data_IF_518588552654
#
_entry.id   IF_518588552654
#
_cell.length_a   1.000
_cell.length_b   1.000
_cell.length_c   1.000
_cell.angle_alpha   90.00
_cell.angle_beta   90.00
_cell.angle_gamma   90.00
#
_symmetry.space_group_name_H-M   'P 1'
#
loop_
_entity.id
_entity.type
_entity.pdbx_description
1 polymer ?
#
# COMPACT_ATOMS: atom_id res chain seq x y z
N UNK A 1 17.44 14.50 15.19
CA UNK A 1 17.04 15.24 13.74
C UNK A 1 17.69 15.08 12.44
N UNK A 2 19.33 15.63 12.28
CA UNK A 2 20.18 15.71 11.28
C UNK A 2 20.18 14.91 10.62
N UNK A 3 20.85 13.51 11.54
CA UNK A 3 21.25 12.43 11.03
C UNK A 3 19.69 12.08 10.26
N UNK A 4 18.58 11.77 10.32
CA UNK A 4 17.26 11.12 10.03
C UNK A 4 17.26 12.37 8.52
N UNK A 5 17.49 13.00 8.33
CA UNK A 5 17.33 14.07 7.12
C UNK A 5 18.62 13.60 6.25
N UNK A 6 19.58 13.41 7.11
CA UNK A 6 20.53 12.82 6.38
C UNK A 6 20.26 11.61 5.13
N UNK A 7 19.86 10.39 6.29
CA UNK A 7 19.54 9.53 5.37
C UNK A 7 18.16 9.18 4.47
N UNK A 8 17.37 10.17 4.53
CA UNK A 8 16.13 10.33 3.77
C UNK A 8 17.07 10.83 2.20
N UNK A 9 18.00 12.18 2.78
CA UNK A 9 18.20 12.89 1.48
C UNK A 9 19.29 11.61 0.36
N UNK A 10 20.20 11.08 1.29
CA UNK A 10 20.70 9.94 0.66
C UNK A 10 19.76 8.89 -0.29
N UNK A 11 18.60 8.41 0.45
CA UNK A 11 17.63 7.73 -0.40
C UNK A 11 16.80 8.24 -1.27
N UNK A 12 16.76 9.70 -1.25
CA UNK A 12 16.32 10.33 -2.14
C UNK A 12 17.67 10.37 -4.06
N UNK A 13 18.68 10.40 -3.58
CA UNK A 13 19.60 10.58 -4.44
C UNK A 13 19.78 9.00 -4.96
N UNK A 14 19.34 8.18 -4.46
CA UNK A 14 19.49 7.18 -5.15
C UNK A 14 18.45 6.79 -5.62
N UNK A 15 17.49 7.31 -5.05
CA UNK A 15 15.87 6.83 -5.98
C UNK A 15 15.76 7.71 -7.10
N UNK A 16 16.78 9.21 -7.38
CA UNK A 16 16.65 9.85 -8.59
C UNK A 16 17.82 9.78 -9.42
N UNK A 17 18.22 9.18 -9.49
CA UNK A 17 19.76 8.41 -10.04
C UNK A 17 19.45 7.64 -11.37
N UNK A 18 18.41 6.30 -11.54
CA UNK A 18 18.12 6.04 -12.81
C UNK A 18 17.37 6.59 -13.23
N UNK A 19 17.07 7.94 -13.22
CA UNK A 19 16.05 8.59 -13.76
C UNK A 19 15.84 8.94 -15.64
N UNK A 20 15.46 8.59 -16.43
CA UNK A 20 15.55 9.11 -17.64
C UNK A 20 15.34 10.33 -17.68
N UNK A 21 15.45 11.25 -18.73
CA UNK A 21 15.26 12.69 -18.83
C UNK A 21 13.96 12.70 -20.07
N UNK A 22 13.37 11.64 -20.33
CA UNK A 22 12.45 11.09 -21.26
C UNK A 22 11.02 11.64 -20.60
N UNK A 23 9.77 12.84 -20.68
CA UNK A 23 8.55 13.22 -20.39
C UNK A 23 7.40 12.10 -20.90
N UNK A 24 6.88 11.93 -19.19
CA UNK A 24 5.88 10.78 -19.55
C UNK A 24 4.15 11.07 -19.72
N UNK A 25 4.55 12.78 -19.24
CA UNK A 25 2.97 13.08 -19.64
C UNK A 25 2.24 12.99 -20.85
N UNK A 26 0.87 12.50 -20.17
CA UNK A 26 -0.74 12.43 -21.02
C UNK A 26 -1.73 12.79 -20.30
N UNK A 27 -2.04 13.92 -21.20
CA UNK A 27 -3.66 14.60 -20.10
C UNK A 27 -4.50 13.38 -19.54
N UNK A 28 -5.44 13.78 -18.87
CA UNK A 28 -6.70 13.14 -18.78
C UNK A 28 -7.61 13.02 -19.79
N UNK A 29 -7.83 11.87 -20.28
CA UNK A 29 -9.46 12.25 -21.49
C UNK A 29 -10.72 12.50 -20.48
N UNK A 30 -11.14 13.29 -21.25
CA UNK A 30 -12.41 13.88 -20.61
C UNK A 30 -13.63 13.22 -19.84
N UNK A 31 -13.47 11.87 -19.80
CA UNK A 31 -14.14 10.72 -19.28
C UNK A 31 -14.02 10.23 -18.04
N UNK A 32 -12.79 10.65 -17.74
CA UNK A 32 -12.22 10.27 -16.40
C UNK A 32 -12.46 10.73 -15.38
N UNK A 33 -12.57 12.06 -15.30
CA UNK A 33 -12.61 13.48 -14.60
C UNK A 33 -14.05 13.53 -13.66
N UNK A 34 -15.51 12.65 -14.38
CA UNK A 34 -16.29 12.82 -13.68
C UNK A 34 -16.87 11.48 -12.42
N UNK A 35 -15.78 10.91 -12.34
CA UNK A 35 -16.18 9.75 -10.92
C UNK A 35 -15.81 10.13 -10.02
N UNK A 36 -17.02 10.67 -9.08
CA UNK A 36 -17.89 11.01 -8.09
C UNK A 36 -17.40 9.79 -7.22
N UNK A 37 -18.15 8.78 -7.45
CA UNK A 37 -18.41 7.68 -6.84
C UNK A 37 -17.20 6.54 -6.59
N UNK A 38 -16.72 6.71 -5.51
CA UNK A 38 -15.50 5.74 -5.45
C UNK A 38 -15.79 4.49 -5.17
N UNK A 39 -17.10 3.68 -4.89
CA UNK A 39 -17.47 2.52 -4.46
C UNK A 39 -17.65 1.68 -6.23
N UNK A 40 -18.10 2.48 -7.24
CA UNK A 40 -18.52 2.29 -8.31
C UNK A 40 -17.03 2.20 -9.33
N UNK A 41 -15.87 3.48 -8.73
CA UNK A 41 -14.77 3.29 -9.18
C UNK A 41 -13.60 2.18 -9.08
N UNK A 42 -14.02 1.88 -7.47
CA UNK A 42 -13.06 0.97 -7.13
C UNK A 42 -13.92 -1.08 -7.01
N UNK A 43 -15.06 -0.87 -7.71
CA UNK A 43 -15.50 -2.40 -8.01
C UNK A 43 -15.13 -3.66 -8.57
N UNK A 44 -14.69 -4.42 -7.65
CA UNK A 44 -14.57 -5.36 -8.45
C UNK A 44 -15.46 -6.26 -9.62
N UNK A 45 -15.30 -6.31 -10.42
CA UNK A 45 -16.28 -7.58 -11.21
C UNK A 45 -16.21 -9.01 -10.54
N UNK A 46 -17.23 -9.71 -10.65
CA UNK A 46 -17.75 -10.67 -9.70
C UNK A 46 -16.52 -11.89 -11.34
N UNK A 47 -15.95 -12.26 -11.05
CA UNK A 47 -15.05 -13.14 -11.71
C UNK A 47 -14.60 -14.83 -10.92
N UNK A 48 -14.63 -15.94 -11.96
CA UNK A 48 -14.26 -16.71 -11.35
C UNK A 48 -12.73 -16.54 -11.46
N UNK A 49 -11.81 -16.10 -10.12
CA UNK A 49 -10.20 -16.21 -10.26
C UNK A 49 -9.94 -17.94 -10.06
N UNK A 50 -9.13 -17.48 -11.28
CA UNK A 50 -8.35 -18.47 -11.38
C UNK A 50 -6.66 -18.39 -10.64
N UNK A 51 -6.78 -18.36 -9.27
CA UNK A 51 -5.97 -18.51 -8.30
C UNK A 51 -5.10 -19.58 -8.53
N UNK A 52 -4.03 -19.19 -9.15
CA UNK A 52 -2.60 -20.37 -9.21
C UNK A 52 -1.95 -20.18 -8.14
N UNK A 53 -1.21 -21.17 -7.66
CA UNK A 53 -0.21 -21.02 -6.39
C UNK A 53 0.94 -22.14 -7.09
N UNK A 54 2.07 -21.50 -7.43
CA UNK A 54 3.31 -21.93 -8.04
C UNK A 54 4.37 -22.60 -7.34
N UNK A 55 5.51 -23.08 -7.09
CA UNK A 55 6.16 -23.36 -6.46
C UNK A 55 6.32 -23.25 -5.35
N UNK A 56 4.99 -24.31 -5.05
CA UNK A 56 4.84 -24.80 -3.63
C UNK A 56 5.74 -25.63 -2.83
N UNK A 57 6.00 -25.63 -2.12
CA UNK A 57 7.29 -26.22 -1.06
C UNK A 57 6.41 -25.93 0.38
N UNK A 58 6.81 -27.65 1.29
CA UNK A 58 6.66 -27.22 2.58
C UNK A 58 7.84 -26.56 3.42
N UNK A 59 7.81 -25.68 4.12
CA UNK A 59 9.16 -25.24 4.61
C UNK A 59 8.53 -25.02 6.14
N UNK A 60 9.27 -26.45 7.26
CA UNK A 60 8.75 -26.26 8.18
C UNK A 60 6.82 -26.40 8.43
N UNK A 61 6.48 -25.62 8.60
CA UNK A 61 5.13 -25.54 9.47
C UNK A 61 4.18 -24.50 8.57
N UNK A 62 5.32 -24.78 7.31
CA UNK A 62 4.58 -23.73 6.46
C UNK A 62 4.40 -24.16 4.98
N UNK A 63 3.40 -23.69 4.18
CA UNK A 63 3.63 -23.94 2.47
C UNK A 63 4.15 -23.08 1.85
N UNK A 64 5.41 -22.55 1.37
CA UNK A 64 5.47 -21.58 0.81
C UNK A 64 5.25 -21.78 -0.55
N UNK A 65 4.85 -20.43 -1.04
CA UNK A 65 5.24 -20.51 -2.63
C UNK A 65 4.91 -18.80 -3.46
N UNK A 66 4.34 -18.83 -4.28
CA UNK A 66 3.87 -17.62 -5.13
C UNK A 66 2.61 -17.65 -5.98
N UNK A 67 1.50 -17.25 -5.82
CA UNK A 67 0.25 -16.52 -6.29
C UNK A 67 0.50 -15.81 -7.60
N UNK A 68 -0.72 -16.42 -8.15
CA UNK A 68 -0.53 -15.70 -9.37
C UNK A 68 -2.09 -16.02 -10.52
N UNK A 69 -2.61 -14.02 -10.23
CA UNK A 69 -4.17 -14.30 -11.05
C UNK A 69 -4.25 -13.33 -12.17
N UNK A 70 -5.26 -13.15 -12.61
CA UNK A 70 -5.19 -12.57 -13.48
C UNK A 70 -6.47 -11.38 -13.53
N UNK A 71 -5.89 -9.16 -13.55
CA UNK A 71 -6.19 -9.07 -12.75
C UNK A 71 -7.27 -8.29 -13.40
N UNK A 72 -8.74 -7.91 -12.89
CA UNK A 72 -9.42 -7.74 -13.65
C UNK A 72 -9.75 -5.93 -14.22
N UNK A 73 -8.63 -5.39 -13.83
CA UNK A 73 -8.47 -4.09 -14.84
C UNK A 73 -7.40 -4.27 -15.77
N UNK A 74 -7.47 -3.77 -16.46
CA UNK A 74 -6.47 -4.43 -17.61
C UNK A 74 -5.70 -2.72 -18.27
N UNK A 75 -4.15 -2.86 -18.02
CA UNK A 75 -3.67 -1.96 -18.57
C UNK A 75 -2.71 -2.18 -19.45
N UNK A 76 -3.48 -3.38 -20.52
CA UNK A 76 -2.67 -3.84 -21.83
C UNK A 76 -1.53 -4.11 -22.08
N UNK A 77 -0.74 -4.37 -20.86
CA UNK A 77 0.61 -4.91 -20.70
C UNK A 77 0.63 -6.18 -20.07
N UNK A 78 0.33 -7.18 -20.59
CA UNK A 78 0.56 -8.50 -19.92
C UNK A 78 1.14 -9.08 -19.21
N UNK A 79 2.29 -8.48 -18.65
CA UNK A 79 3.54 -8.43 -17.12
C UNK A 79 2.69 -7.92 -15.77
N UNK A 80 2.39 -6.53 -16.60
CA UNK A 80 1.32 -6.12 -15.46
C UNK A 80 -0.22 -6.78 -15.32
N UNK A 81 -0.63 -7.06 -15.93
CA UNK A 81 -2.28 -7.65 -16.23
C UNK A 81 -2.19 -8.76 -15.50
N UNK A 82 -0.76 -9.83 -15.20
CA UNK A 82 -0.84 -10.69 -14.17
C UNK A 82 -0.40 -10.45 -12.80
N UNK A 83 -1.19 -10.70 -12.10
CA UNK A 83 -0.93 -10.07 -10.27
C UNK A 83 -0.54 -11.21 -9.78
N UNK A 84 0.72 -10.52 -9.06
CA UNK A 84 1.36 -11.73 -8.62
C UNK A 84 1.96 -11.65 -6.97
N UNK A 85 2.59 -12.55 -6.12
CA UNK A 85 3.01 -12.11 -5.00
C UNK A 85 3.20 -13.45 -4.30
N UNK A 86 3.90 -13.57 -2.73
CA UNK A 86 4.54 -14.78 -2.33
C UNK A 86 3.22 -15.00 -1.26
N UNK A 87 3.70 -16.46 -0.75
CA UNK A 87 2.25 -16.92 0.23
C UNK A 87 3.30 -17.67 1.11
N UNK A 88 2.49 -17.52 2.39
CA UNK A 88 3.29 -18.76 3.67
C UNK A 88 2.36 -19.03 4.05
N UNK A 89 2.12 -20.27 3.93
CA UNK A 89 0.34 -20.70 4.46
C UNK A 89 0.85 -21.42 5.75
N UNK A 90 0.54 -21.37 6.83
CA UNK A 90 0.67 -21.91 7.96
C UNK A 90 -0.68 -23.25 7.77
N UNK A 91 0.08 -24.37 8.74
CA UNK A 91 -1.26 -25.48 8.40
C UNK A 91 -2.35 -24.98 9.70
N UNK A 92 -2.43 -24.34 10.37
CA UNK A 92 -3.72 -23.95 11.01
C UNK A 92 -4.46 -23.16 10.49
N UNK A 93 -5.87 -23.64 9.73
CA UNK A 93 -6.63 -22.99 9.13
C UNK A 93 -7.10 -21.94 9.70
N UNK A 94 -7.14 -21.63 10.93
CA UNK A 94 -7.94 -20.58 11.84
C UNK A 94 -7.30 -19.62 12.06
N UNK A 95 -5.82 -19.82 11.94
CA UNK A 95 -4.60 -18.51 12.26
C UNK A 95 -4.94 -17.31 10.82
N UNK A 96 -4.46 -16.01 11.86
CA UNK A 96 -4.52 -14.96 10.86
C UNK A 96 -4.03 -14.38 9.86
N UNK A 97 -4.74 -13.73 8.60
CA UNK A 97 -3.98 -13.69 7.38
C UNK A 97 -3.26 -12.22 7.27
N UNK A 98 -2.27 -12.12 7.04
CA UNK A 98 -1.90 -11.03 6.65
C UNK A 98 -1.17 -10.63 5.70
N UNK A 99 -1.65 -9.43 4.97
CA UNK A 99 -1.63 -9.08 3.06
C UNK A 99 -0.44 -7.89 3.45
N UNK A 100 0.42 -8.14 3.02
CA UNK A 100 1.77 -6.70 3.10
C UNK A 100 1.48 -6.17 1.69
N UNK A 101 1.29 -4.66 1.60
CA UNK A 101 1.89 -4.08 0.41
C UNK A 101 2.45 -3.09 0.89
N UNK A 102 3.69 -3.24 -0.24
CA UNK A 102 5.09 -2.72 -0.30
C UNK A 102 4.77 -1.19 -0.65
N UNK A 103 6.00 -0.34 -0.35
CA UNK A 103 6.19 1.11 -1.29
C UNK A 103 6.32 1.42 -2.47
N UNK A 104 6.71 2.79 -3.23
CA UNK A 104 7.13 2.83 -4.16
C UNK A 104 8.51 2.44 -4.54
N UNK A 105 8.74 2.14 -5.72
CA UNK A 105 10.20 1.86 -6.31
C UNK A 105 11.30 0.70 -6.16
N UNK A 106 10.09 -0.33 -5.06
CA UNK A 106 11.34 -1.68 -4.46
C UNK A 106 10.88 -2.30 -5.43
N UNK A 107 11.98 -3.44 -5.36
CA UNK A 107 12.13 -4.73 -6.50
C UNK A 107 12.05 -5.77 -5.95
N UNK A 108 11.55 -5.54 -4.31
CA UNK A 108 11.28 -6.66 -4.04
C UNK A 108 10.71 -6.77 -2.51
N UNK A 109 10.26 -8.16 -1.97
CA UNK A 109 9.64 -8.02 -0.74
C UNK A 109 10.52 -7.90 0.46
N UNK A 110 11.91 -7.85 -0.11
CA UNK A 110 13.06 -8.26 1.32
C UNK A 110 12.85 -7.31 2.48
N UNK A 111 12.87 -6.44 1.98
CA UNK A 111 12.28 -4.79 3.19
C UNK A 111 11.35 -5.40 3.80
N UNK A 112 10.41 -5.47 3.34
CA UNK A 112 8.41 -5.88 4.38
C UNK A 112 9.10 -7.04 5.02
N UNK A 113 9.64 -8.26 4.24
CA UNK A 113 10.04 -9.55 4.89
C UNK A 113 11.13 -9.24 6.51
N UNK A 114 12.12 -8.10 6.23
CA UNK A 114 13.62 -8.06 7.17
C UNK A 114 12.30 -7.26 8.82
N UNK A 115 11.34 -6.63 8.57
CA UNK A 115 10.70 -5.89 9.55
C UNK A 115 9.39 -7.17 10.33
N UNK A 116 8.87 -8.14 9.72
CA UNK A 116 7.52 -8.58 9.92
C UNK A 116 8.08 -10.08 9.91
N UNK A 117 8.39 -10.62 9.08
CA UNK A 117 8.44 -12.23 8.77
C UNK A 117 8.54 -12.89 9.68
N UNK A 118 9.54 -12.93 10.45
CA UNK A 118 10.35 -13.30 11.86
C UNK A 118 9.13 -13.43 12.95
N UNK A 119 8.82 -12.42 12.94
CA UNK A 119 7.90 -11.85 13.68
C UNK A 119 6.27 -13.02 13.79
N UNK A 120 6.20 -12.72 12.65
CA UNK A 120 4.71 -13.26 11.86
C UNK A 120 4.50 -14.95 12.12
N UNK A 121 6.15 -15.57 11.09
CA UNK A 121 6.45 -16.90 11.65
C UNK A 121 6.08 -17.36 13.03
N UNK A 122 6.88 -16.69 14.13
CA UNK A 122 6.50 -16.86 15.17
C UNK A 122 5.59 -17.15 16.17
N UNK A 123 4.77 -15.87 15.58
CA UNK A 123 2.89 -16.20 15.77
C UNK A 123 2.42 -17.20 15.10
N UNK A 124 2.72 -18.20 14.01
CA UNK A 124 2.03 -19.01 13.28
C UNK A 124 1.32 -18.43 12.18
N UNK A 125 1.14 -16.81 12.27
CA UNK A 125 0.39 -16.30 10.97
C UNK A 125 0.53 -16.25 9.50
N UNK A 126 -0.68 -16.45 8.80
CA UNK A 126 -0.64 -16.45 7.66
C UNK A 126 -0.32 -15.27 6.95
N UNK A 127 1.02 -15.45 5.55
CA UNK A 127 1.21 -14.27 5.40
C UNK A 127 1.14 -14.46 3.63
N UNK A 128 0.79 -13.18 3.24
CA UNK A 128 0.74 -12.66 1.62
C UNK A 128 1.39 -11.55 1.29
N UNK A 129 2.57 -11.41 0.70
CA UNK A 129 3.18 -10.62 0.28
C UNK A 129 3.09 -10.07 -1.19
N UNK A 130 1.87 -9.13 -1.41
CA UNK A 130 1.17 -8.47 -2.67
C UNK A 130 1.91 -7.69 -3.26
N UNK A 131 2.12 -7.90 -4.78
CA UNK A 131 3.03 -7.21 -5.76
C UNK A 131 1.90 -5.83 -5.97
N UNK A 132 2.60 -4.69 -6.00
CA UNK A 132 1.17 -3.83 -6.82
C UNK A 132 2.44 -3.45 -8.14
N UNK A 133 0.95 -2.75 -9.10
CA UNK A 133 0.98 -2.89 -10.49
C UNK A 133 2.58 -2.19 -10.42
N UNK A 134 3.02 -2.79 -11.96
CA UNK A 134 4.45 -2.08 -12.43
C UNK A 134 5.36 -2.26 -11.55
N UNK A 135 5.22 -3.31 -10.67
CA UNK A 135 6.74 -3.18 -9.58
C UNK A 135 6.82 -4.87 -10.11
N UNK A 136 8.22 -4.94 -9.78
CA UNK A 136 8.94 -6.74 -9.69
C UNK A 136 8.78 -6.89 -10.52
N UNK A 137 8.50 -8.44 -10.74
CA UNK A 137 8.03 -9.00 -12.29
C UNK A 137 7.03 -8.60 -13.20
N UNK A 138 5.55 -7.57 -12.03
CA UNK A 138 4.86 -7.24 -13.09
C UNK A 138 5.24 -6.10 -13.93
N UNK A 139 6.03 -5.44 -13.49
CA UNK A 139 7.55 -4.32 -14.46
C UNK A 139 7.17 -4.67 -16.02
N UNK A 140 7.23 -3.78 -16.74
CA UNK A 140 6.82 -3.32 -18.47
C UNK A 140 8.21 -3.67 -18.17
N UNK A 141 8.20 -4.27 -19.96
CA UNK A 141 10.25 -4.51 -20.46
C UNK A 141 10.64 -3.13 -20.46
N UNK A 142 10.18 -2.18 -21.18
CA UNK A 142 10.41 -0.71 -21.60
C UNK A 142 10.46 0.45 -20.17
N UNK A 143 10.24 -0.45 -19.04
CA UNK A 143 10.08 0.40 -17.62
C UNK A 143 11.40 0.33 -17.05
N UNK A 144 12.04 1.85 -17.05
CA UNK A 144 13.75 1.74 -16.63
C UNK A 144 13.98 0.93 -15.04
N UNK A 145 12.74 1.66 -14.00
CA UNK A 145 12.48 0.86 -13.04
C UNK A 145 11.37 0.64 -12.67
N UNK A 146 11.31 -0.35 -11.35
CA UNK A 146 10.17 -0.89 -10.39
C UNK A 146 9.25 0.35 -10.07
N UNK A 147 7.94 0.41 -10.71
CA UNK A 147 7.30 1.57 -10.29
C UNK A 147 6.64 2.62 -10.72
N UNK A 148 8.03 2.54 -11.95
CA UNK A 148 7.94 3.85 -12.80
C UNK A 148 6.49 4.31 -13.37
N UNK A 149 5.35 3.06 -13.56
CA UNK A 149 4.34 3.90 -14.89
C UNK A 149 3.25 3.39 -13.28
N UNK A 150 3.85 3.09 -11.99
CA UNK A 150 2.46 3.26 -11.04
C UNK A 150 1.99 4.55 -10.69
N UNK A 151 3.21 5.42 -10.56
CA UNK A 151 3.14 7.04 -10.54
C UNK A 151 3.81 7.90 -11.25
N UNK A 152 3.50 8.50 -12.23
CA UNK A 152 4.20 9.23 -13.56
C UNK A 152 3.23 10.70 -13.37
N UNK A 153 3.88 11.21 -14.39
CA UNK A 153 3.35 12.07 -15.08
C UNK A 153 2.35 12.26 -16.69
N UNK A 154 2.15 10.93 -16.56
CA UNK A 154 1.41 10.02 -17.16
C UNK A 154 -0.59 10.11 -16.07
N UNK A 155 -0.92 11.21 -16.28
CA UNK A 155 -1.93 11.31 -14.84
C UNK A 155 -3.05 10.15 -15.14
N UNK A 156 -3.66 9.85 -16.82
CA UNK A 156 -4.83 8.70 -16.02
C UNK A 156 -3.64 7.39 -15.99
N UNK A 157 -2.94 7.15 -16.69
CA UNK A 157 -2.38 5.62 -15.94
C UNK A 157 -2.32 5.58 -14.62
N UNK A 158 -1.47 6.87 -13.87
CA UNK A 158 -1.49 6.81 -12.79
C UNK A 158 -2.94 6.80 -11.46
N UNK A 159 -4.03 7.27 -12.28
CA UNK A 159 -5.32 6.59 -11.52
C UNK A 159 -5.95 5.48 -11.94
N UNK A 160 -5.15 4.83 -13.13
CA UNK A 160 -5.87 3.35 -13.62
C UNK A 160 -5.19 2.45 -13.12
N UNK A 161 -3.40 2.98 -12.65
CA UNK A 161 -2.82 2.13 -11.47
C UNK A 161 -3.48 1.90 -10.46
N UNK A 162 -3.89 3.24 -10.09
CA UNK A 162 -4.07 3.08 -8.28
C UNK A 162 -5.69 2.31 -8.42
N UNK A 163 -6.54 2.32 -9.68
CA UNK A 163 -7.72 1.89 -9.96
C UNK A 163 -7.44 0.29 -9.89
N UNK A 164 -6.73 0.03 -9.94
CA UNK A 164 -5.75 -1.77 -10.46
C UNK A 164 -5.52 -2.23 -9.49
N UNK A 165 -4.62 -1.28 -8.37
CA UNK A 165 -3.88 -1.90 -7.24
C UNK A 165 -5.05 -2.45 -5.98
N UNK A 166 -5.89 -1.58 -6.35
CA UNK A 166 -7.28 -1.79 -5.02
C UNK A 166 -7.93 -2.90 -5.54
N UNK A 167 -8.38 -2.91 -6.74
CA UNK A 167 -9.42 -3.83 -7.63
C UNK A 167 -8.35 -5.36 -7.07
N UNK A 168 -7.45 -5.39 -7.83
CA UNK A 168 -6.33 -6.34 -7.60
C UNK A 168 -6.14 -6.60 -6.02
N UNK A 169 -5.72 -6.11 -5.34
CA UNK A 169 -6.09 -5.79 -3.47
C UNK A 169 -7.40 -6.74 -3.33
N UNK A 170 -8.50 -6.27 -3.51
CA UNK A 170 -9.80 -6.35 -3.15
C UNK A 170 -9.89 -8.21 -3.86
N UNK A 171 -9.70 -8.44 -4.73
CA UNK A 171 -9.75 -9.86 -5.22
C UNK A 171 -8.87 -10.87 -4.71
N UNK A 172 -7.83 -10.44 -4.06
CA UNK A 172 -7.16 -11.25 -3.54
C UNK A 172 -7.77 -11.44 -2.11
N UNK A 173 -8.34 -10.32 -1.07
CA UNK A 173 -9.05 -10.62 -0.17
C UNK A 173 -10.29 -11.39 -0.38
N UNK A 174 -11.11 -11.57 -1.10
CA UNK A 174 -12.45 -12.02 -1.92
C UNK A 174 -11.71 -13.57 -1.95
N UNK A 175 -10.68 -14.00 -2.63
CA UNK A 175 -10.22 -15.32 -2.80
C UNK A 175 -10.20 -15.81 -1.36
N UNK A 176 -9.13 -15.06 0.40
CA UNK A 176 -9.16 -15.05 1.14
C UNK A 176 -10.01 -16.08 1.96
N UNK A 177 -10.97 -14.84 1.88
CA UNK A 177 -12.68 -15.23 2.65
C UNK A 177 -13.24 -16.40 1.92
N UNK A 178 -13.26 -16.49 0.73
CA UNK A 178 -13.95 -17.84 0.52
C UNK A 178 -13.17 -19.05 0.57
N UNK A 179 -11.75 -19.29 0.85
CA UNK A 179 -11.11 -20.20 0.79
C UNK A 179 -10.18 -20.59 2.04
N UNK A 180 -10.25 -19.39 2.91
CA UNK A 180 -9.85 -19.38 4.26
C UNK A 180 -10.67 -19.00 5.58
N UNK A 181 -10.25 -19.58 6.80
CA UNK A 181 -10.78 -18.81 8.06
C UNK A 181 -9.94 -17.56 8.48
N UNK A 182 -10.22 -17.55 9.73
CA UNK A 182 -9.48 -16.01 10.59
C UNK A 182 -9.56 -15.07 10.28
N UNK A 183 -9.12 -14.10 11.05
CA UNK A 183 -9.13 -12.44 10.83
C UNK A 183 -8.36 -12.03 9.54
N UNK A 184 -8.30 -10.96 8.87
CA UNK A 184 -7.76 -10.39 7.92
C UNK A 184 -7.04 -8.97 8.10
N UNK A 185 -6.01 -9.37 8.12
CA UNK A 185 -5.17 -8.23 8.42
C UNK A 185 -4.35 -7.27 7.26
N UNK A 186 -4.40 -6.27 7.24
CA UNK A 186 -3.99 -5.57 5.82
C UNK A 186 -2.82 -4.55 6.54
N UNK A 187 -1.93 -4.74 5.81
CA UNK A 187 -0.54 -4.32 6.76
C UNK A 187 0.20 -3.30 4.67
N UNK A 188 0.11 -1.78 4.75
CA UNK A 188 0.44 -1.08 3.81
C UNK A 188 1.74 -0.42 4.20
N UNK A 189 2.63 0.24 3.50
CA UNK A 189 4.20 0.54 3.77
C UNK A 189 3.97 1.63 2.20
N UNK A 190 3.94 3.45 2.83
CA UNK A 190 4.28 4.01 1.83
C UNK A 190 3.77 4.06 0.95
N UNK A 191 3.29 4.14 -0.57
CA UNK A 191 2.71 4.28 -1.61
C UNK A 191 1.60 2.67 -1.54
N UNK A 192 2.26 1.60 -0.63
CA UNK A 192 1.61 0.13 0.37
C UNK A 192 0.42 0.98 1.23
N UNK A 193 0.44 2.00 1.86
CA UNK A 193 -0.45 2.56 2.69
C UNK A 193 -1.53 3.01 2.06
N UNK A 194 -1.04 3.87 1.03
CA UNK A 194 -1.85 4.75 0.06
C UNK A 194 -3.00 3.67 -0.46
N UNK A 195 -2.57 2.62 -1.39
CA UNK A 195 -3.39 1.78 -2.09
C UNK A 195 -4.31 0.68 -0.40
N UNK A 196 -3.37 0.53 0.79
CA UNK A 196 -4.35 -0.22 1.26
C UNK A 196 -5.43 0.79 2.06
N UNK A 197 -5.43 2.19 2.24
CA UNK A 197 -6.43 2.99 2.67
C UNK A 197 -7.50 3.25 1.93
N UNK A 198 -6.88 2.91 0.72
CA UNK A 198 -8.36 3.17 -0.40
C UNK A 198 -9.07 2.04 -0.15
N UNK A 199 -7.94 0.54 -0.22
CA UNK A 199 -9.33 -0.24 -0.24
C UNK A 199 -9.90 -0.49 1.39
N UNK A 200 -9.56 0.09 1.94
CA UNK A 200 -10.50 0.05 3.57
C UNK A 200 -11.54 1.19 3.30
N UNK A 201 -11.39 2.18 2.71
CA UNK A 201 -12.92 2.75 2.20
C UNK A 201 -13.69 1.75 1.57
N UNK A 202 -13.47 0.28 0.57
CA UNK A 202 -14.41 0.19 -0.04
C UNK A 202 -15.03 -1.70 0.17
N UNK A 203 -13.79 -1.93 0.81
CA UNK A 203 -13.58 -3.25 1.48
C UNK A 203 -14.15 -3.58 3.04
N UNK A 204 -15.54 -3.98 3.73
CA UNK A 204 -15.59 -4.09 4.78
C UNK A 204 -15.33 -6.25 5.53
N UNK A 205 -14.43 -6.49 4.32
CA UNK A 205 -13.80 -7.83 4.98
C UNK A 205 -12.63 -7.84 5.91
N UNK A 206 -12.18 -6.56 6.12
CA UNK A 206 -10.80 -6.35 6.87
C UNK A 206 -11.02 -6.03 8.36
N UNK A 207 -10.27 -7.02 8.92
CA UNK A 207 -10.37 -6.75 10.58
C UNK A 207 -9.55 -5.75 11.22
N UNK A 208 -8.43 -5.76 10.80
CA UNK A 208 -7.34 -4.74 11.48
C UNK A 208 -6.62 -3.94 10.27
N UNK A 209 -6.45 -2.80 10.37
CA UNK A 209 -5.55 -1.87 9.38
C UNK A 209 -4.22 -1.43 9.76
N UNK A 210 -2.86 -1.43 9.40
CA UNK A 210 -2.22 -0.76 9.64
C UNK A 210 -1.18 -0.10 8.93
N UNK A 211 -1.38 1.41 9.04
CA UNK A 211 -0.65 2.43 7.54
C UNK A 211 0.50 2.51 8.19
N UNK A 212 1.98 2.22 7.62
CA UNK A 212 3.34 2.55 8.23
C UNK A 212 3.76 3.50 7.06
N UNK A 213 4.20 4.70 7.78
CA UNK A 213 4.79 5.74 6.87
C UNK A 213 4.14 6.01 5.86
N UNK A 214 3.03 6.33 5.68
CA UNK A 214 1.71 5.92 4.09
C UNK A 214 1.76 7.71 4.19
N UNK A 215 1.68 7.37 2.58
CA UNK A 215 0.97 8.77 2.39
C UNK A 215 -0.19 8.81 2.08
N UNK A 216 -1.23 10.13 1.92
CA UNK A 216 -2.58 10.45 2.07
C UNK A 216 -2.92 11.08 0.08
N UNK A 217 -2.08 12.18 0.33
CA UNK A 217 -2.95 12.43 -1.37
C UNK A 217 -1.43 12.69 -2.23
N UNK A 218 -1.72 11.35 -3.54
CA UNK A 218 -0.63 11.79 -4.29
C UNK A 218 -0.44 12.91 -5.05
N UNK A 219 -1.28 13.98 -5.03
CA UNK A 219 -0.90 15.12 -6.00
C UNK A 219 -0.19 16.08 -5.06
N UNK A 220 -0.24 15.75 -3.77
CA UNK A 220 0.50 16.75 -2.29
C UNK A 220 1.69 15.98 -2.62
N UNK A 221 2.07 14.27 -2.59
CA UNK A 221 3.48 13.80 -2.49
C UNK A 221 4.21 14.10 -3.63
N UNK A 222 3.84 14.42 -4.81
CA UNK A 222 4.32 14.56 -5.98
C UNK A 222 4.33 16.24 -6.56
N UNK A 223 4.03 16.95 -5.40
CA UNK A 223 4.14 18.53 -5.45
C UNK A 223 4.84 19.18 -4.64
N UNK A 224 4.47 18.69 -3.38
CA UNK A 224 5.33 19.40 -2.46
C UNK A 224 6.32 18.63 -1.83
N UNK A 225 6.63 17.11 -2.12
CA UNK A 225 7.70 16.83 -1.64
C UNK A 225 9.00 16.09 -2.68
N UNK A 226 10.09 15.69 -2.45
CA UNK A 226 11.06 15.39 -3.01
C UNK A 226 10.72 14.42 -3.57
N UNK A 227 10.44 12.92 -3.42
CA UNK A 227 10.06 11.81 -4.17
C UNK A 227 9.55 11.99 -5.56
N UNK A 228 8.37 13.44 -5.51
CA UNK A 228 7.55 14.08 -7.11
C UNK A 228 8.57 15.03 -8.03
N UNK A 229 9.81 15.28 -7.66
CA UNK A 229 10.03 16.46 -8.09
C UNK A 229 10.26 16.37 -9.67
N UNK A 230 10.68 15.29 -10.25
CA UNK A 230 11.02 14.95 -11.64
C UNK A 230 9.34 15.12 -12.17
N UNK A 231 8.51 13.96 -11.96
CA UNK A 231 7.21 13.97 -12.63
C UNK A 231 6.29 15.34 -12.34
N UNK A 232 6.84 16.30 -10.89
CA UNK A 232 6.15 17.78 -11.06
C UNK A 232 6.91 18.58 -12.13
N UNK A 233 7.94 18.37 -12.35
CA UNK A 233 8.88 18.93 -13.39
C UNK A 233 8.56 19.03 -14.93
N UNK A 234 7.98 17.67 -15.03
CA UNK A 234 7.16 17.03 -15.82
C UNK A 234 6.15 17.57 -16.07
N UNK A 235 4.70 17.73 -15.49
CA UNK A 235 3.66 18.14 -15.72
C UNK A 235 3.68 19.94 -15.67
N UNK A 236 4.23 20.25 -14.78
CA UNK A 236 4.94 22.00 -14.97
C UNK A 236 5.50 22.27 -16.93
N UNK A 237 6.01 21.30 -17.30
CA UNK A 237 6.22 21.89 -18.39
C UNK A 237 5.46 21.70 -19.76
N UNK A 238 4.59 20.64 -19.16
CA UNK A 238 2.81 20.60 -19.95
C UNK A 238 1.71 21.66 -19.65
N UNK A 239 1.82 22.37 -18.67
CA UNK A 239 0.96 24.04 -18.19
C UNK A 239 -0.04 23.08 -16.69
N UNK A 240 0.56 21.91 -16.87
CA UNK A 240 -0.64 21.19 -15.64
C UNK A 240 0.12 21.79 -14.45
N UNK A 241 -1.44 22.60 -12.98
CA UNK A 241 -0.51 23.24 -12.22
C UNK A 241 -0.93 22.23 -11.11
N UNK A 242 -0.93 22.85 -9.91
CA UNK A 242 -1.16 22.13 -8.70
C UNK A 242 -2.75 21.81 -8.32
N UNK A 243 -2.86 22.97 -8.93
CA UNK A 243 -5.04 22.56 -8.66
C UNK A 243 -5.35 21.60 -9.38
N UNK A 244 -4.93 21.61 -10.73
CA UNK A 244 -5.22 20.61 -11.49
C UNK A 244 -5.07 19.21 -11.22
N UNK A 245 -3.69 18.92 -10.66
CA UNK A 245 -3.33 17.52 -10.28
C UNK A 245 -4.37 17.34 -8.97
N UNK A 246 -4.82 18.10 -8.00
CA UNK A 246 -5.39 17.87 -7.01
C UNK A 246 -6.92 17.63 -7.52
N UNK A 247 -7.46 18.34 -8.57
CA UNK A 247 -8.80 17.55 -9.24
C UNK A 247 -8.93 15.92 -9.94
N UNK A 248 -7.29 16.16 -10.53
CA UNK A 248 -7.01 14.82 -11.61
C UNK A 248 -7.16 13.49 -10.95
N UNK A 249 -6.69 14.03 -9.60
CA UNK A 249 -6.00 12.76 -8.44
C UNK A 249 -6.87 12.48 -7.64
N UNK A 250 -8.24 13.28 -7.18
CA UNK A 250 -8.89 13.36 -5.86
C UNK A 250 -9.42 11.75 -5.68
N UNK A 251 -9.82 11.28 -6.86
CA UNK A 251 -10.45 9.96 -6.25
C UNK A 251 -9.20 8.99 -5.88
N UNK A 252 -7.88 8.96 -5.83
CA UNK A 252 -6.69 8.37 -5.71
C UNK A 252 -6.51 8.75 -3.73
N UNK A 253 -7.66 9.53 -2.97
CA UNK A 253 -7.49 10.10 -2.04
C UNK A 253 -8.22 9.25 -1.29
N UNK A 254 -7.20 8.54 -0.16
CA UNK A 254 -8.09 7.70 1.16
C UNK A 254 -8.71 8.81 2.17
N UNK A 255 -8.39 9.84 2.27
CA UNK A 255 -8.85 11.12 2.97
C UNK A 255 -10.71 11.39 2.58
N UNK A 256 -10.49 11.18 1.69
CA UNK A 256 -12.44 11.88 1.02
C UNK A 256 -13.71 10.64 1.55
N UNK A 257 -13.38 9.67 1.76
CA UNK A 257 -14.28 8.85 2.82
C UNK A 257 -13.69 8.49 4.32
N UNK A 258 -14.86 8.05 4.69
CA UNK A 258 -14.34 7.08 6.05
C UNK A 258 -14.27 5.56 5.66
N UNK A 259 -13.23 5.15 5.74
CA UNK A 259 -13.05 3.54 6.03
C UNK A 259 -14.21 2.54 6.52
N UNK A 260 -14.25 1.59 6.15
CA UNK A 260 -15.11 0.22 6.50
C UNK A 260 -15.01 -0.08 7.96
N UNK A 261 -13.27 -0.25 8.02
CA UNK A 261 -12.52 -0.47 8.80
C UNK A 261 -12.99 0.07 9.91
N UNK A 262 -13.59 -0.41 11.56
CA UNK A 262 -14.00 0.12 12.83
C UNK A 262 -12.47 1.35 13.33
N UNK A 263 -12.60 2.40 13.44
CA UNK A 263 -11.76 2.76 14.10
C UNK A 263 -10.60 2.88 14.79
N UNK A 264 -11.39 1.97 15.59
CA UNK A 264 -10.65 1.58 17.04
C UNK A 264 -9.73 0.42 16.13
N UNK A 265 -9.87 -0.53 15.06
CA UNK A 265 -9.04 -1.28 14.68
C UNK A 265 -7.93 -0.79 13.71
N UNK A 266 -7.63 0.72 13.45
CA UNK A 266 -7.17 1.21 12.57
C UNK A 266 -6.19 1.95 13.29
N UNK A 267 -4.46 1.34 12.98
CA UNK A 267 -3.35 2.21 13.28
C UNK A 267 -2.57 2.85 12.20
N UNK A 268 -2.11 3.76 12.49
CA UNK A 268 -1.52 4.98 11.66
C UNK A 268 0.18 5.48 11.92
N UNK A 269 1.01 4.73 11.23
CA UNK A 269 2.39 4.83 11.77
C UNK A 269 2.81 6.03 10.65
N UNK A 270 3.62 7.28 11.30
CA UNK A 270 4.29 8.19 10.78
C UNK A 270 5.45 8.74 11.07
N UNK A 271 6.60 9.30 10.75
CA UNK A 271 7.88 9.62 10.75
C UNK A 271 7.83 11.50 11.00
N UNK A 272 8.80 11.21 12.07
CA UNK A 272 8.53 13.07 12.91
C UNK A 272 9.40 14.03 12.14
N UNK A 273 10.32 13.18 11.16
CA UNK A 273 11.54 13.60 10.06
C UNK A 273 11.59 13.37 8.96
N UNK A 274 9.95 13.10 8.14
CA UNK A 274 9.78 12.03 7.03
C UNK A 274 10.11 13.39 6.10
N UNK A 275 11.00 12.93 4.83
CA UNK A 275 11.21 14.08 3.79
C UNK A 275 10.37 13.33 2.16
N UNK A 276 9.96 12.36 2.23
CA UNK A 276 9.30 11.89 1.43
C UNK A 276 7.81 11.81 1.50
N UNK A 277 7.04 11.94 2.81
CA UNK A 277 5.72 12.06 3.35
C UNK A 277 5.50 13.00 4.24
N UNK A 278 5.09 14.31 3.94
CA UNK A 278 4.90 15.28 4.99
C UNK A 278 4.25 14.45 6.12
N UNK A 279 4.58 15.31 7.17
CA UNK A 279 3.56 15.51 8.47
C UNK A 279 2.01 15.88 8.23
N UNK A 280 1.83 17.00 7.20
CA UNK A 280 0.63 17.20 7.17
C UNK A 280 0.31 16.54 6.27
N UNK A 281 0.68 15.77 5.76
CA UNK A 281 -0.14 15.03 4.57
C UNK A 281 -1.28 13.79 5.30
N UNK A 282 -0.26 13.40 6.29
CA UNK A 282 -0.65 12.38 7.39
C UNK A 282 -1.78 12.89 8.76
N UNK A 283 -1.07 13.89 8.75
CA UNK A 283 -2.08 14.73 9.68
C UNK A 283 -3.27 14.77 9.32
N UNK A 284 -3.51 15.64 7.54
CA UNK A 284 -4.57 15.52 7.12
C UNK A 284 -5.36 14.37 7.14
N UNK A 285 -5.28 12.62 6.60
CA UNK A 285 -5.51 11.57 6.77
C UNK A 285 -5.76 11.20 8.09
N UNK A 286 -5.26 11.45 9.31
CA UNK A 286 -5.64 11.02 10.73
C UNK A 286 -7.07 11.66 10.93
N UNK A 287 -6.86 13.45 10.77
CA UNK A 287 -8.75 14.32 11.19
C UNK A 287 -9.21 13.69 10.41
N UNK A 288 -9.34 13.37 9.32
CA UNK A 288 -10.59 12.98 7.88
C UNK A 288 -10.75 11.78 8.57
N UNK A 289 -10.23 10.69 9.54
CA UNK A 289 -10.83 9.23 9.89
C UNK A 289 -11.21 9.61 11.27
N UNK A 290 -11.36 10.31 11.52
CA UNK A 290 -11.55 10.78 13.36
C UNK A 290 -10.56 10.54 14.12
N UNK A 291 -9.32 10.70 14.00
CA UNK A 291 -8.29 10.30 14.87
C UNK A 291 -8.62 8.80 14.83
N UNK A 292 -8.36 8.08 14.58
CA UNK A 292 -7.70 6.84 14.77
C UNK A 292 -6.44 6.67 15.69
N UNK A 293 -5.93 4.90 15.98
CA UNK A 293 -4.67 5.34 16.96
C UNK A 293 -3.69 5.43 16.08
N UNK A 294 -2.75 6.68 16.42
CA UNK A 294 -1.26 6.60 15.48
C UNK A 294 -0.23 6.89 16.39
N UNK A 295 0.45 6.46 16.12
CA UNK A 295 2.16 6.53 16.69
C UNK A 295 2.83 7.24 15.24
N UNK A 296 3.93 8.04 16.43
CA UNK A 296 4.60 9.05 15.70
C UNK A 296 6.37 8.76 16.04
N UNK A 297 6.96 7.71 14.83
CA UNK A 297 8.56 7.86 15.50
C UNK A 297 10.03 8.79 15.01
N UNK A 298 10.61 9.12 15.82
CA UNK A 298 11.57 10.25 15.57
C UNK A 298 12.56 9.59 14.37
N UNK A 299 12.00 9.86 13.27
CA UNK A 299 12.90 9.12 12.45
C UNK A 299 12.27 9.74 11.41
N UNK A 300 13.21 9.92 9.98
CA UNK A 300 12.85 9.92 8.59
C UNK A 300 12.35 8.38 7.82
N UNK A 301 11.40 8.61 6.81
CA UNK A 301 11.57 7.89 5.62
C UNK A 301 11.99 6.78 5.60
N UNK A 302 13.42 6.89 5.40
CA UNK A 302 14.26 5.79 4.93
C UNK A 302 14.57 5.30 6.63
N UNK A 303 14.43 6.02 7.52
CA UNK A 303 14.71 5.85 8.84
C UNK A 303 14.18 4.69 9.44
N UNK A 304 13.03 3.86 8.58
CA UNK A 304 11.90 2.75 9.24
C UNK A 304 13.10 1.36 9.08
N UNK A 305 14.01 1.62 8.47
CA UNK A 305 15.29 0.64 8.73
C UNK A 305 15.62 0.46 10.00
N UNK A 306 15.94 1.86 10.53
CA UNK A 306 16.57 1.49 11.89
C UNK A 306 15.78 1.61 13.03
N UNK A 307 14.70 1.74 12.86
CA UNK A 307 13.29 1.49 14.04
C UNK A 307 12.31 0.21 13.73
N UNK A 308 13.12 -0.33 12.85
CA UNK A 308 12.06 -1.94 12.28
C UNK A 308 11.96 -2.85 13.25
N UNK A 309 12.08 -3.27 14.55
CA UNK A 309 12.18 -4.14 15.46
C UNK A 309 10.87 -3.07 16.27
N UNK A 310 11.06 -2.00 16.64
CA UNK A 310 10.23 -0.87 17.20
C UNK A 310 9.07 -1.58 16.81
N UNK A 311 8.89 -0.48 15.36
CA UNK A 311 7.73 -0.98 14.35
C UNK A 311 7.05 -2.25 14.42
N UNK A 312 8.01 -2.84 14.14
CA UNK A 312 7.21 -4.33 13.99
C UNK A 312 6.46 -4.60 15.37
N UNK A 313 6.97 -4.55 16.88
CA UNK A 313 6.55 -5.16 18.04
C UNK A 313 5.46 -4.54 18.40
N UNK A 314 4.99 -2.62 18.12
CA UNK A 314 4.59 -2.06 18.20
C UNK A 314 2.84 -2.20 17.41
N UNK A 315 3.24 -2.31 16.07
CA UNK A 315 2.25 -2.63 15.36
C UNK A 315 1.66 -4.28 15.65
N UNK A 316 2.42 -5.39 15.48
CA UNK A 316 1.88 -6.76 16.08
C UNK A 316 1.16 -6.71 17.71
N UNK A 317 1.58 -6.03 18.53
CA UNK A 317 0.76 -5.83 19.80
C UNK A 317 -0.39 -5.15 19.43
N UNK A 318 -0.52 -3.84 18.81
CA UNK A 318 -1.84 -3.43 18.25
C UNK A 318 -2.09 -4.61 18.06
N UNK A 319 -2.31 -5.29 16.47
CA UNK A 319 -3.10 -6.34 15.88
C UNK A 319 -3.37 -7.35 17.21
N UNK A 320 -2.98 -7.81 18.14
CA UNK A 320 -3.15 -8.92 18.92
C UNK A 320 -4.06 -8.04 19.87
N UNK A 321 -4.22 -7.16 20.17
CA UNK A 321 -4.83 -6.63 21.15
C UNK A 321 -6.55 -6.33 20.74
N UNK A 322 -6.68 -6.16 19.64
CA UNK A 322 -7.68 -6.27 18.85
C UNK A 322 -8.28 -7.37 17.97
N UNK A 323 -7.17 -8.57 17.76
CA UNK A 323 -8.17 -9.60 17.66
C UNK A 323 -8.19 -10.40 19.25
N UNK A 324 -7.63 -10.18 19.78
CA UNK A 324 -7.97 -10.84 21.16
C UNK A 324 -7.88 -10.03 22.67
N UNK A 325 -9.03 -8.83 21.90
CA UNK A 325 -8.89 -8.01 23.00
C UNK A 325 -9.30 -8.68 24.71
N UNK A 326 -8.54 -8.06 26.01
CA UNK A 326 -8.17 -8.23 27.08
C UNK A 326 -9.41 -8.50 28.05
N UNK A 327 -10.18 -9.84 28.17
CA UNK A 327 -11.62 -9.40 29.23
C UNK A 327 -10.95 -8.88 30.51
N UNK A 328 -11.68 -7.90 30.44
CA UNK A 328 -12.06 -7.28 31.57
C UNK A 328 -13.25 -7.92 32.47
N UNK A 329 -13.04 -8.76 33.25
CA UNK A 329 -14.12 -9.23 34.31
C UNK A 329 -15.12 -8.12 34.74
N UNK A 330 -16.16 -8.14 33.91
CA UNK A 330 -17.30 -6.89 34.40
C UNK A 330 -17.29 -6.93 36.41
N UNK A 331 -16.81 -5.37 36.45
CA UNK A 331 -16.93 -5.11 37.56
C UNK A 331 -18.35 -4.76 37.68
N UNK A 332 -19.23 -5.54 38.34
CA UNK A 332 -20.61 -5.03 38.36
C UNK A 332 -20.47 -4.14 39.17
N UNK A 333 -20.55 -2.94 39.00
CA UNK A 333 -21.64 -1.76 40.09
C UNK A 333 -22.24 -2.11 40.89
#
# INVERSE_FOLDING_TARGET
MIFSKLIDRYALYDLHKKRSGEFQYTSLSNTALDIKDIEFFYKVQPSNIHFNIKHAKQEKEYMVGQFKYKSSVQSGDSRNDSVTGELFLHENEDAPHVIFVHGWRMDSNERVKKIFHDHMTNLKWNMYYFTLPYHFERKPNQSLFSGEYMVSANIERTVQATRQAVADLRTLIKWIKANKNGPLILIGISLGGVITNLTALVESAIDVLASIFYANRLSYSIWKTNPGKFIRKDLEHHGVTYNDLIDYWKITEPSQALPKVKKENILLISGKHDLYVHREDTDYLWASWEKPTRYIYTCGHAGIVLKRKKIATDTINFIQNRLNPPHFPNVML
#
